data_IF_805274686625
#
_entry.id   IF_805274686625
#
_cell.length_a   1.000
_cell.length_b   1.000
_cell.length_c   1.000
_cell.angle_alpha   90.00
_cell.angle_beta   90.00
_cell.angle_gamma   90.00
#
_symmetry.space_group_name_H-M   'P 1'
#
loop_
_entity.id
_entity.type
_entity.pdbx_description
1 polymer ?
#
# COMPACT_ATOMS: atom_id res chain seq x y z
N UNK A 1 14.37 -11.02 22.26
CA UNK A 1 14.51 -11.49 20.95
C UNK A 1 14.23 -9.95 20.48
N UNK A 2 14.89 -9.98 19.26
CA UNK A 2 14.41 -8.30 18.76
C UNK A 2 13.90 -8.62 17.26
N UNK A 3 13.05 -8.16 17.06
CA UNK A 3 12.66 -8.05 15.45
C UNK A 3 12.23 -6.52 14.84
N UNK A 4 12.44 -6.95 13.63
CA UNK A 4 11.97 -6.07 12.65
C UNK A 4 10.93 -6.76 11.50
N UNK A 5 10.08 -5.43 11.60
CA UNK A 5 8.30 -6.24 11.02
C UNK A 5 8.20 -5.24 9.78
N UNK A 6 8.12 -5.67 8.99
CA UNK A 6 7.28 -4.73 7.31
C UNK A 6 6.02 -5.05 7.35
N UNK A 7 4.94 -4.26 7.47
CA UNK A 7 3.66 -4.71 7.39
C UNK A 7 3.04 -3.71 5.91
N UNK A 8 2.31 -4.67 5.93
CA UNK A 8 1.49 -4.34 4.20
C UNK A 8 -0.29 -4.51 4.90
N UNK A 9 -1.11 -3.07 4.07
CA UNK A 9 -2.59 -3.59 4.61
C UNK A 9 -2.96 -3.79 3.51
N UNK A 10 -3.59 -4.65 2.96
CA UNK A 10 -4.64 -5.22 1.88
C UNK A 10 -5.43 -3.83 1.59
N UNK A 11 -5.56 -3.28 0.36
CA UNK A 11 -6.62 -2.12 0.20
C UNK A 11 -8.17 -3.02 0.21
N UNK A 12 -8.37 -4.23 -0.88
CA UNK A 12 -9.52 -3.84 -0.40
C UNK A 12 -10.14 -5.14 0.60
N UNK A 13 -9.60 -6.17 1.40
CA UNK A 13 -9.97 -6.38 2.83
C UNK A 13 -9.53 -5.81 4.03
N UNK A 14 -8.80 -4.71 4.17
CA UNK A 14 -7.94 -4.45 5.23
C UNK A 14 -7.30 -5.32 6.17
N UNK A 15 -6.94 -6.67 5.30
CA UNK A 15 -6.27 -7.66 5.83
C UNK A 15 -5.03 -6.81 6.40
N UNK A 16 -4.17 -7.48 7.30
CA UNK A 16 -2.58 -6.91 7.45
C UNK A 16 -1.76 -7.56 7.38
N UNK A 17 -1.10 -7.74 6.68
CA UNK A 17 0.27 -8.83 6.13
C UNK A 17 1.83 -8.24 7.11
N UNK A 18 2.17 -9.29 7.74
CA UNK A 18 3.46 -8.92 8.21
C UNK A 18 4.52 -9.82 7.69
N UNK A 19 5.70 -9.27 7.21
CA UNK A 19 7.13 -9.92 7.53
C UNK A 19 7.94 -9.87 8.38
N UNK A 20 8.37 -10.43 9.14
CA UNK A 20 9.05 -10.77 10.22
C UNK A 20 10.30 -11.15 9.92
N UNK A 21 11.32 -10.50 10.13
CA UNK A 21 13.24 -11.16 10.72
C UNK A 21 13.27 -11.01 12.28
N UNK A 22 13.16 -11.84 12.46
CA UNK A 22 14.13 -11.88 14.37
C UNK A 22 15.64 -12.36 14.80
N UNK A 23 16.31 -12.02 15.44
CA UNK A 23 17.76 -11.87 15.63
C UNK A 23 17.94 -12.20 17.53
N UNK A 24 18.92 -12.76 17.69
CA UNK A 24 19.07 -12.22 19.31
C UNK A 24 20.22 -10.97 19.42
N UNK A 25 20.77 -10.97 18.39
CA UNK A 25 22.00 -9.49 17.76
C UNK A 25 20.79 -8.26 16.97
N UNK A 26 21.83 -7.29 16.98
CA UNK A 26 21.20 -6.12 16.65
C UNK A 26 20.71 -6.64 15.16
N UNK A 27 19.71 -6.27 14.54
CA UNK A 27 19.29 -6.12 12.98
C UNK A 27 19.75 -4.84 12.72
N UNK A 28 20.71 -4.52 11.71
CA UNK A 28 20.71 -3.32 10.55
C UNK A 28 19.96 -3.86 8.93
N UNK A 29 19.98 -2.47 8.37
CA UNK A 29 19.08 -2.66 7.11
C UNK A 29 20.00 -3.57 6.23
N UNK A 30 21.37 -3.69 6.51
CA UNK A 30 22.13 -4.75 5.68
C UNK A 30 21.47 -6.01 5.39
N UNK A 31 21.23 -6.63 6.89
CA UNK A 31 20.62 -7.95 7.39
C UNK A 31 19.31 -8.46 6.55
N UNK A 32 19.02 -7.44 5.99
CA UNK A 32 17.40 -7.62 4.99
C UNK A 32 17.76 -8.10 3.60
N UNK A 33 16.97 -8.80 3.33
CA UNK A 33 16.69 -8.67 1.19
C UNK A 33 16.53 -7.56 0.94
N UNK A 34 17.11 -7.18 -0.08
CA UNK A 34 16.86 -6.43 -1.17
C UNK A 34 15.64 -6.30 -1.12
N UNK A 35 14.74 -7.39 -2.04
CA UNK A 35 13.39 -7.80 -2.30
C UNK A 35 12.83 -6.67 -1.32
N UNK A 36 12.45 -6.71 0.09
CA UNK A 36 11.67 -6.16 1.02
C UNK A 36 12.35 -4.20 0.23
N UNK A 37 13.47 -3.75 -0.11
CA UNK A 37 13.67 -2.35 -0.12
C UNK A 37 12.64 -2.07 -1.47
N UNK A 38 12.97 -3.17 -2.53
CA UNK A 38 12.17 -3.29 -3.67
C UNK A 38 10.55 -3.27 -3.26
N UNK A 39 9.98 -3.81 -2.54
CA UNK A 39 8.54 -3.86 -2.20
C UNK A 39 8.29 -2.57 -1.33
N UNK A 40 8.97 -2.23 -0.50
CA UNK A 40 8.91 -1.00 0.31
C UNK A 40 8.89 0.09 -0.54
N UNK A 41 9.66 0.44 -1.75
CA UNK A 41 9.73 1.06 -2.52
C UNK A 41 8.40 1.32 -3.54
N UNK A 42 7.72 0.18 -3.89
CA UNK A 42 6.32 0.17 -4.15
C UNK A 42 5.63 0.39 -3.99
N UNK A 43 5.46 -0.54 -2.55
CA UNK A 43 3.93 -0.18 -1.96
C UNK A 43 4.05 0.48 -0.42
N UNK A 44 5.32 1.31 -0.06
CA UNK A 44 5.23 1.68 1.18
C UNK A 44 4.84 1.11 2.37
N UNK A 45 5.80 0.62 2.25
CA UNK A 45 5.34 -0.50 3.94
C UNK A 45 5.46 -0.06 4.99
N UNK A 46 4.90 -0.21 5.90
CA UNK A 46 5.26 0.94 7.11
C UNK A 46 6.31 -0.80 8.31
N UNK A 47 7.24 0.18 8.32
CA UNK A 47 8.22 -0.51 9.25
C UNK A 47 8.41 -0.52 10.84
N UNK A 48 8.44 -1.37 11.92
CA UNK A 48 8.32 -1.35 13.41
C UNK A 48 9.24 -2.46 13.74
N UNK A 49 9.91 -2.05 14.65
CA UNK A 49 10.75 -2.59 15.67
C UNK A 49 10.34 -3.04 17.16
N UNK A 50 10.38 -4.09 17.37
CA UNK A 50 9.39 -4.81 18.76
C UNK A 50 10.80 -5.77 19.20
N UNK A 51 10.61 -5.63 20.65
CA UNK A 51 11.62 -6.23 21.42
C UNK A 51 10.85 -7.54 22.22
N UNK A 52 10.18 -8.84 21.55
CA UNK A 52 9.67 -9.97 22.51
C UNK A 52 10.53 -11.34 22.99
N UNK A 53 9.53 -12.05 23.89
CA UNK A 53 10.04 -13.09 24.79
C UNK A 53 11.10 -14.06 23.65
N UNK A 54 10.73 -13.68 22.63
CA UNK A 54 10.82 -15.41 21.57
C UNK A 54 11.10 -14.82 20.05
N UNK A 55 11.16 -15.55 19.41
CA UNK A 55 11.03 -15.47 17.63
C UNK A 55 9.49 -15.77 17.43
N UNK A 56 8.92 -15.84 18.00
CA UNK A 56 7.33 -16.39 17.50
C UNK A 56 6.53 -14.99 17.46
N UNK A 57 5.71 -15.38 16.30
CA UNK A 57 4.77 -14.24 16.50
C UNK A 57 3.77 -13.86 17.25
N UNK A 58 3.41 -15.11 18.26
CA UNK A 58 2.34 -14.89 19.29
C UNK A 58 2.97 -13.78 20.41
N UNK A 59 4.19 -14.14 20.80
CA UNK A 59 5.04 -13.14 21.87
C UNK A 59 4.74 -12.05 21.20
N UNK A 60 5.01 -11.79 19.75
CA UNK A 60 4.69 -9.95 19.58
C UNK A 60 3.00 -9.59 19.65
N UNK A 61 2.37 -10.86 19.42
CA UNK A 61 1.19 -10.44 19.81
C UNK A 61 0.49 -9.93 20.91
N UNK A 62 1.11 -10.74 21.70
CA UNK A 62 0.87 -10.70 23.56
C UNK A 62 1.55 -9.38 23.88
N UNK A 63 2.80 -8.77 23.06
CA UNK A 63 2.97 -8.01 23.73
C UNK A 63 2.29 -6.80 23.47
N UNK A 64 1.97 -6.61 22.14
CA UNK A 64 1.16 -5.28 21.24
C UNK A 64 0.01 -5.88 20.70
N UNK A 65 -0.92 -5.26 21.14
CA UNK A 65 -2.18 -5.57 20.43
C UNK A 65 -2.55 -4.90 19.25
N UNK A 66 -1.23 -4.12 18.47
CA UNK A 66 -1.67 -3.98 17.11
C UNK A 66 -1.45 -4.67 16.36
N UNK A 67 -0.82 -5.91 16.66
CA UNK A 67 -0.17 -6.97 15.79
C UNK A 67 -1.29 -7.84 15.78
N UNK A 68 -2.27 -7.65 16.67
CA UNK A 68 -3.20 -8.76 16.48
C UNK A 68 -3.91 -9.36 15.44
N UNK A 69 -4.21 -10.28 14.78
CA UNK A 69 -4.91 -10.78 13.82
C UNK A 69 -4.24 -10.53 12.50
N UNK A 70 -2.64 -9.74 12.56
CA UNK A 70 -1.34 -10.26 11.67
C UNK A 70 -1.31 -11.17 11.03
N UNK A 71 -1.46 -11.38 9.63
CA UNK A 71 -1.18 -12.78 8.75
C UNK A 71 0.46 -12.77 8.66
N UNK A 72 1.41 -13.79 9.44
CA UNK A 72 2.77 -13.45 9.28
C UNK A 72 3.36 -14.45 8.47
N UNK A 73 4.82 -13.65 7.77
CA UNK A 73 5.55 -14.88 6.62
C UNK A 73 7.12 -14.55 7.16
N UNK A 74 7.79 -15.67 7.24
CA UNK A 74 8.66 -15.96 7.97
C UNK A 74 10.00 -15.89 6.31
N UNK A 75 8.94 -15.67 5.01
CA UNK A 75 9.89 -15.84 3.96
C UNK A 75 8.91 -14.67 3.10
N UNK A 76 9.85 -13.80 2.79
CA UNK A 76 9.97 -12.71 1.97
C UNK A 76 9.42 -12.67 0.95
N UNK A 77 9.88 -13.63 0.14
CA UNK A 77 8.99 -14.30 -1.27
C UNK A 77 7.68 -14.94 -0.94
N UNK A 78 7.05 -15.52 0.01
CA UNK A 78 5.75 -15.63 0.38
C UNK A 78 5.19 -14.25 0.37
N UNK A 79 5.89 -13.17 1.06
CA UNK A 79 5.53 -12.11 1.64
C UNK A 79 5.00 -11.27 0.20
N UNK A 80 6.27 -11.20 -0.76
CA UNK A 80 5.69 -10.63 -1.90
C UNK A 80 4.74 -11.14 -2.84
N UNK A 81 4.80 -12.71 -2.81
CA UNK A 81 3.22 -13.02 -3.85
C UNK A 81 1.72 -12.78 -3.04
N UNK A 82 1.85 -12.91 -2.17
CA UNK A 82 0.51 -12.42 -0.98
C UNK A 82 0.68 -10.87 -1.46
N UNK A 83 1.32 -10.03 -1.58
CA UNK A 83 1.24 -8.85 -1.52
C UNK A 83 0.77 -8.17 -3.44
N UNK A 84 1.47 -9.23 -4.57
CA UNK A 84 1.47 -8.98 -5.72
C UNK A 84 -0.08 -9.70 -6.12
N UNK A 85 -0.79 -10.79 -5.28
CA UNK A 85 -1.85 -11.21 -5.45
C UNK A 85 -2.79 -10.18 -4.94
N UNK A 86 -2.94 -9.25 -4.33
CA UNK A 86 -3.87 -7.95 -3.52
C UNK A 86 -3.20 -7.33 -4.45
N UNK A 87 -2.34 -6.55 -5.18
CA UNK A 87 -2.83 -5.79 -6.20
C UNK A 87 -2.85 -6.35 -7.44
N UNK A 88 -3.08 -7.86 -8.03
CA UNK A 88 -3.71 -8.27 -9.18
C UNK A 88 -5.34 -8.35 -8.96
N UNK A 89 -5.76 -8.68 -7.87
CA UNK A 89 -7.09 -8.08 -7.35
C UNK A 89 -7.78 -6.60 -7.55
N UNK A 90 -6.78 -5.58 -7.31
CA UNK A 90 -7.14 -4.36 -7.16
C UNK A 90 -6.78 -3.82 -8.36
N UNK A 91 -6.26 -4.42 -9.67
CA UNK A 91 -6.08 -4.43 -10.61
C UNK A 91 -7.31 -3.76 -11.26
N UNK A 92 -8.12 -2.31 -12.02
CA UNK A 92 -9.01 -2.00 -12.13
C UNK A 92 -9.36 -2.62 -13.57
N UNK A 93 -10.43 -2.54 -13.63
CA UNK A 93 -11.53 -2.78 -14.84
C UNK A 93 -10.23 -3.22 -15.97
N UNK A 94 -10.60 -3.99 -16.54
CA UNK A 94 -10.08 -4.12 -18.46
C UNK A 94 -10.49 -2.99 -19.23
N UNK A 95 -8.66 -2.39 -19.14
CA UNK A 95 -8.98 -1.07 -19.90
C UNK A 95 -9.67 -1.55 -21.39
N UNK A 96 -9.47 -2.57 -21.67
CA UNK A 96 -10.14 -3.41 -22.86
C UNK A 96 -11.68 -3.46 -22.85
N UNK A 97 -12.35 -3.98 -21.30
CA UNK A 97 -13.51 -3.36 -21.19
C UNK A 97 -14.28 -2.15 -21.61
N UNK A 98 -12.97 -1.01 -20.91
CA UNK A 98 -13.84 0.22 -20.89
C UNK A 98 -13.95 0.84 -22.17
N UNK A 99 -12.67 0.56 -22.73
CA UNK A 99 -12.65 1.41 -24.40
C UNK A 99 -13.69 0.19 -25.59
N UNK A 100 -13.90 -0.81 -24.80
CA UNK A 100 -15.52 -1.26 -25.93
C UNK A 100 -16.57 -0.81 -25.48
N UNK A 101 -16.75 -0.31 -23.88
CA UNK A 101 -17.92 0.35 -23.95
C UNK A 101 -17.64 2.22 -24.07
N UNK A 102 -16.79 2.39 -24.37
CA UNK A 102 -16.49 3.75 -24.61
C UNK A 102 -16.99 3.49 -26.21
N UNK A 103 -16.26 3.13 -27.23
CA UNK A 103 -17.00 3.24 -28.44
C UNK A 103 -18.15 2.77 -28.91
N UNK A 104 -18.89 1.51 -28.07
CA UNK A 104 -20.61 1.63 -27.70
C UNK A 104 -20.75 2.33 -28.09
N UNK A 105 -20.71 3.55 -26.95
CA UNK A 105 -21.04 4.91 -26.41
C UNK A 105 -20.35 5.82 -27.48
N UNK A 106 -19.61 5.92 -27.78
CA UNK A 106 -19.33 7.38 -29.38
C UNK A 106 -18.60 8.11 -28.41
N UNK A 107 -17.56 7.67 -26.93
CA UNK A 107 -16.94 8.56 -26.21
C UNK A 107 -15.48 8.18 -26.46
N UNK A 108 -14.99 9.63 -26.64
CA UNK A 108 -13.14 9.65 -26.73
C UNK A 108 -12.61 9.31 -25.74
N UNK A 109 -11.63 8.32 -25.53
CA UNK A 109 -10.48 7.91 -24.12
C UNK A 109 -9.65 8.54 -24.46
N UNK A 110 -9.08 9.46 -24.10
CA UNK A 110 -7.94 10.43 -24.17
C UNK A 110 -6.94 9.29 -23.26
N UNK A 111 -5.95 8.57 -24.12
CA UNK A 111 -5.06 7.64 -23.32
C UNK A 111 -3.58 8.30 -22.58
N UNK A 112 -4.23 9.63 -23.02
CA UNK A 112 -2.57 10.58 -22.56
C UNK A 112 -2.59 11.71 -21.65
N UNK A 113 -2.62 11.07 -20.02
CA UNK A 113 -2.68 12.46 -18.92
C UNK A 113 -1.14 11.88 -18.47
N UNK A 114 -0.05 12.07 -19.16
CA UNK A 114 1.16 12.21 -18.96
C UNK A 114 1.39 13.05 -17.38
N UNK A 115 2.10 12.42 -16.42
CA UNK A 115 2.40 12.97 -14.95
C UNK A 115 2.92 14.31 -15.29
N UNK A 116 2.22 15.68 -15.64
CA UNK A 116 2.38 16.38 -15.50
C UNK A 116 2.14 16.98 -13.87
N UNK A 117 3.90 17.34 -13.53
CA UNK A 117 4.14 19.10 -12.73
C UNK A 117 2.98 19.78 -12.56
N UNK A 118 2.08 19.27 -11.50
CA UNK A 118 0.93 20.52 -11.91
C UNK A 118 1.82 21.66 -11.48
N UNK A 119 1.96 23.23 -11.77
CA UNK A 119 2.49 24.26 -11.39
C UNK A 119 1.38 24.83 -10.41
N UNK A 120 1.76 25.17 -9.45
CA UNK A 120 1.01 25.97 -8.43
C UNK A 120 -0.53 26.63 -8.93
N UNK A 121 -0.24 27.42 -10.00
CA UNK A 121 -1.45 28.19 -11.07
C UNK A 121 -2.54 27.26 -11.43
N UNK A 122 -2.04 26.19 -11.63
CA UNK A 122 -3.13 25.01 -12.12
C UNK A 122 -4.31 25.00 -10.84
N UNK A 123 -3.92 25.03 -9.85
CA UNK A 123 -4.92 24.62 -8.46
C UNK A 123 -5.72 25.47 -8.19
N UNK A 124 -5.14 26.94 -8.33
CA UNK A 124 -6.64 27.95 -8.62
C UNK A 124 -7.79 28.04 -9.31
N UNK A 125 -7.26 27.59 -10.50
CA UNK A 125 -8.44 27.17 -11.33
C UNK A 125 -9.31 25.61 -11.03
N UNK A 126 -8.75 24.66 -10.04
CA UNK A 126 -9.64 23.62 -9.48
C UNK A 126 -10.16 24.06 -8.18
N UNK A 127 -10.30 25.05 -7.71
CA UNK A 127 -10.60 25.60 -6.61
C UNK A 127 -11.75 26.44 -6.99
N UNK A 128 -11.59 27.21 -7.90
CA UNK A 128 -13.00 27.78 -8.69
C UNK A 128 -14.48 27.04 -8.61
N UNK A 129 -13.80 25.63 -9.77
CA UNK A 129 -15.20 24.77 -10.06
C UNK A 129 -15.65 23.96 -9.20
N UNK A 130 -15.28 24.42 -7.40
CA UNK A 130 -15.74 23.78 -6.38
C UNK A 130 -15.85 25.23 -5.58
N UNK A 131 -16.43 26.45 -5.44
CA UNK A 131 -17.13 27.64 -5.29
C UNK A 131 -17.92 27.18 -5.35
N UNK A 132 -19.12 26.81 -4.22
CA UNK A 132 -20.68 26.51 -4.31
C UNK A 132 -20.78 27.90 -4.06
N UNK A 133 -21.77 28.31 -5.37
CA UNK A 133 -22.97 29.35 -5.71
C UNK A 133 -23.27 29.14 -4.03
N UNK A 134 -23.35 29.93 -2.89
CA UNK A 134 -23.77 30.22 -2.18
C UNK A 134 -24.73 31.06 -2.76
N UNK A 135 -25.68 31.03 -3.52
CA UNK A 135 -26.97 31.73 -3.41
C UNK A 135 -27.11 33.21 -2.60
N UNK A 136 -27.46 34.07 -3.22
CA UNK A 136 -28.22 34.85 -2.86
C UNK A 136 -29.70 34.94 -2.50
N UNK A 137 -29.94 35.53 -1.77
CA UNK A 137 -31.31 35.94 -1.30
C UNK A 137 -31.84 35.73 0.33
N UNK A 138 -31.66 36.75 1.09
CA UNK A 138 -32.66 37.63 1.64
C UNK A 138 -31.85 38.51 2.46
#
# INVERSE_FOLDING_TARGET
MKHLIFLYQKLASKERLAFKLSSEETLFPEDLPETIFELNAKYQLASHRIYSKDATSQSIEDQDSFFKGVHWFESVEAFKRAIEEDQNQLNPLDFDRLQDIAEQMGLEVKENLKPGFYSKDSYDSYASLFSLDGNEEK
#
